data_IF_557934506935
#
_entry.id   IF_557934506935
#
_cell.length_a   1.000
_cell.length_b   1.000
_cell.length_c   1.000
_cell.angle_alpha   90.00
_cell.angle_beta   90.00
_cell.angle_gamma   90.00
#
_symmetry.space_group_name_H-M   'P 1'
#
loop_
_entity.id
_entity.type
_entity.pdbx_description
1 polymer ?
#
# COMPACT_ATOMS: atom_id res chain seq x y z
N UNK A 1 6.64 0.19 -36.68
CA UNK A 1 7.17 1.75 -37.44
C UNK A 1 7.04 1.22 -38.93
N UNK A 2 7.80 -0.12 -39.46
CA UNK A 2 7.54 -0.39 -40.75
C UNK A 2 6.15 -0.56 -41.09
N UNK A 3 5.03 -0.85 -40.53
CA UNK A 3 3.65 -0.63 -40.74
C UNK A 3 3.61 0.78 -41.15
N UNK A 4 4.25 1.81 -40.30
CA UNK A 4 3.71 2.90 -40.39
C UNK A 4 4.28 3.99 -41.58
N UNK A 5 5.47 3.67 -42.15
CA UNK A 5 5.79 3.41 -43.19
C UNK A 5 5.54 2.85 -44.96
N UNK A 6 4.94 1.60 -44.70
CA UNK A 6 3.76 1.30 -45.56
C UNK A 6 2.77 2.31 -46.03
N UNK A 7 2.48 2.56 -44.67
CA UNK A 7 1.00 3.13 -44.55
C UNK A 7 1.10 4.33 -45.84
N UNK A 8 2.57 5.31 -45.42
CA UNK A 8 2.87 6.70 -46.01
C UNK A 8 2.72 6.24 -47.33
N UNK A 9 4.04 5.33 -47.92
CA UNK A 9 4.06 4.30 -49.39
C UNK A 9 2.62 4.64 -50.15
N UNK A 10 1.65 3.43 -49.69
CA UNK A 10 0.67 3.64 -49.79
C UNK A 10 -0.57 4.65 -49.84
N UNK A 11 0.01 6.22 -49.29
CA UNK A 11 -0.73 7.33 -49.68
C UNK A 11 -2.00 6.95 -48.19
N UNK A 12 -2.22 6.30 -47.37
CA UNK A 12 -3.35 5.80 -46.67
C UNK A 12 -2.78 6.40 -45.28
N UNK A 13 -1.91 7.13 -45.14
CA UNK A 13 -1.96 8.09 -43.49
C UNK A 13 -2.63 9.14 -43.33
N UNK A 14 -3.37 9.62 -44.85
CA UNK A 14 -4.28 10.75 -44.51
C UNK A 14 -5.39 9.57 -44.05
N UNK A 15 -5.87 8.88 -43.69
CA UNK A 15 -7.16 7.87 -43.10
C UNK A 15 -7.22 8.22 -41.68
N UNK A 16 -8.14 8.86 -41.33
CA UNK A 16 -7.60 9.27 -39.94
C UNK A 16 -8.31 7.84 -38.74
N UNK A 17 -8.41 6.59 -39.33
CA UNK A 17 -8.97 5.08 -38.22
C UNK A 17 -7.34 4.48 -38.63
N UNK A 18 -6.34 5.15 -39.68
CA UNK A 18 -5.21 4.16 -40.13
C UNK A 18 -4.59 4.85 -38.85
N UNK A 19 -4.79 6.42 -38.83
CA UNK A 19 -3.48 7.34 -38.31
C UNK A 19 -3.72 6.89 -36.64
N UNK A 20 -5.31 7.07 -36.00
CA UNK A 20 -5.35 6.33 -34.82
C UNK A 20 -4.98 5.21 -34.07
N UNK A 21 -4.84 4.42 -35.29
CA UNK A 21 -4.53 3.02 -34.64
C UNK A 21 -2.47 3.27 -34.34
N UNK A 22 -2.24 3.70 -35.20
CA UNK A 22 -0.58 4.31 -35.77
C UNK A 22 -0.35 5.03 -34.56
N UNK A 23 -1.18 5.78 -33.95
CA UNK A 23 -0.85 6.54 -32.67
C UNK A 23 -0.81 5.81 -31.62
N UNK A 24 -1.92 5.23 -31.36
CA UNK A 24 -1.61 4.11 -30.19
C UNK A 24 -0.86 3.00 -30.56
N UNK A 25 -0.45 2.46 -31.66
CA UNK A 25 1.16 1.65 -31.33
C UNK A 25 1.95 2.48 -30.95
N UNK A 26 2.35 3.98 -31.25
CA UNK A 26 3.58 4.44 -31.09
C UNK A 26 3.15 5.11 -29.33
N UNK A 27 1.86 5.19 -29.14
CA UNK A 27 2.17 5.29 -27.75
C UNK A 27 2.01 3.89 -26.50
N UNK A 28 1.87 2.87 -27.24
CA UNK A 28 2.42 1.36 -26.65
C UNK A 28 3.72 1.85 -26.69
N UNK A 29 4.32 1.58 -27.87
CA UNK A 29 5.68 1.65 -27.88
C UNK A 29 6.60 2.48 -27.15
N UNK A 30 6.06 3.96 -26.42
CA UNK A 30 6.72 5.00 -25.65
C UNK A 30 6.93 5.53 -26.92
N UNK A 31 6.81 5.90 -27.99
CA UNK A 31 7.25 6.75 -28.80
C UNK A 31 6.56 7.76 -28.61
N UNK A 32 6.20 8.43 -27.67
CA UNK A 32 5.35 9.44 -27.72
C UNK A 32 5.50 10.73 -28.52
N UNK A 33 6.63 11.09 -28.98
CA UNK A 33 6.97 12.38 -29.99
C UNK A 33 6.61 11.95 -31.50
N UNK A 34 6.69 10.85 -31.51
CA UNK A 34 5.80 10.54 -33.38
C UNK A 34 4.30 10.09 -32.98
N UNK A 35 3.76 10.12 -31.87
CA UNK A 35 2.36 9.90 -31.56
C UNK A 35 1.77 11.42 -31.48
N UNK A 36 2.60 12.01 -30.80
CA UNK A 36 1.89 13.25 -30.91
C UNK A 36 2.19 14.09 -32.03
N UNK A 37 3.18 14.26 -32.94
CA UNK A 37 3.40 14.48 -34.28
C UNK A 37 1.93 14.14 -35.08
N UNK A 38 1.87 12.71 -34.91
CA UNK A 38 0.62 12.52 -35.77
C UNK A 38 -0.50 13.23 -36.04
N UNK A 39 -0.52 13.66 -34.39
CA UNK A 39 -2.46 13.99 -33.95
C UNK A 39 -1.96 15.85 -34.37
N UNK A 40 -0.93 16.69 -33.82
CA UNK A 40 -0.74 17.45 -34.71
C UNK A 40 -0.28 18.07 -36.21
N UNK A 41 -0.06 16.84 -37.40
CA UNK A 41 -0.25 16.76 -38.25
C UNK A 41 -1.90 16.12 -39.02
N UNK A 42 -2.55 16.62 -37.76
CA UNK A 42 -4.13 15.80 -38.27
C UNK A 42 -4.63 17.13 -38.47
N UNK A 43 -5.01 17.90 -39.61
CA UNK A 43 -5.88 18.83 -39.99
C UNK A 43 -7.37 18.71 -38.55
N UNK A 44 -7.84 17.99 -38.45
CA UNK A 44 -9.40 18.01 -37.72
C UNK A 44 -8.83 16.75 -36.86
N UNK A 45 -8.38 16.71 -35.53
CA UNK A 45 -8.15 15.32 -34.19
C UNK A 45 -9.37 14.96 -33.84
N UNK A 46 -9.63 13.83 -34.28
CA UNK A 46 -10.86 13.39 -33.67
C UNK A 46 -10.51 12.94 -31.76
N UNK A 47 -11.27 12.70 -31.17
CA UNK A 47 -11.96 12.28 -29.87
C UNK A 47 -10.71 10.74 -29.90
N UNK A 48 -11.26 10.17 -30.97
CA UNK A 48 -10.18 8.70 -30.71
C UNK A 48 -9.02 8.65 -30.41
N UNK A 49 -8.25 9.70 -31.56
CA UNK A 49 -7.08 10.35 -31.52
C UNK A 49 -6.52 11.00 -30.20
N UNK A 50 -7.26 11.70 -29.64
CA UNK A 50 -6.68 12.49 -28.28
C UNK A 50 -7.27 11.50 -27.35
N UNK A 51 -8.11 10.52 -27.11
CA UNK A 51 -8.38 9.29 -26.11
C UNK A 51 -6.96 8.52 -26.22
N UNK A 52 -6.48 8.01 -27.46
CA UNK A 52 -5.48 7.29 -27.65
C UNK A 52 -4.17 8.07 -26.70
N UNK A 53 -3.96 9.19 -27.36
CA UNK A 53 -2.78 9.52 -26.89
C UNK A 53 -2.91 9.94 -24.80
N UNK A 54 -3.65 10.37 -24.64
CA UNK A 54 -4.23 10.53 -23.04
C UNK A 54 -3.80 9.58 -22.42
N UNK A 55 -4.29 8.30 -22.95
CA UNK A 55 -4.67 7.26 -22.21
C UNK A 55 -2.72 6.53 -22.58
N UNK A 56 -2.20 6.77 -23.23
CA UNK A 56 -1.09 6.19 -24.12
C UNK A 56 0.07 7.35 -22.83
N UNK A 57 -0.30 8.16 -22.45
CA UNK A 57 0.61 9.11 -21.84
C UNK A 57 0.43 8.64 -20.21
N UNK A 58 -0.85 8.59 -19.76
CA UNK A 58 -1.24 8.13 -18.07
C UNK A 58 -0.86 6.93 -18.10
N UNK A 59 -0.89 5.78 -18.94
CA UNK A 59 -0.58 4.24 -18.62
C UNK A 59 0.61 4.28 -18.46
N UNK A 60 1.99 5.23 -19.07
CA UNK A 60 2.90 5.37 -19.32
C UNK A 60 3.63 6.11 -18.09
N UNK A 61 2.80 6.79 -16.83
CA UNK A 61 3.28 7.87 -15.96
C UNK A 61 3.67 9.34 -16.44
N UNK A 62 3.42 9.53 -17.25
CA UNK A 62 3.45 11.15 -18.57
C UNK A 62 2.42 11.60 -17.88
N UNK A 63 1.83 11.95 -16.14
CA UNK A 63 0.90 12.31 -15.93
C UNK A 63 -0.04 13.96 -16.13
N UNK A 64 1.21 14.62 -16.43
CA UNK A 64 1.40 15.82 -17.20
C UNK A 64 1.27 16.22 -18.56
N UNK A 65 1.69 15.53 -19.42
CA UNK A 65 1.63 15.51 -21.15
C UNK A 65 -0.14 14.61 -20.81
N UNK A 66 -0.32 14.29 -20.08
CA UNK A 66 -1.69 13.72 -20.49
C UNK A 66 -2.94 14.48 -19.91
N UNK A 67 -2.38 15.54 -18.79
CA UNK A 67 -3.18 16.45 -18.59
C UNK A 67 -3.02 17.84 -19.60
N UNK A 68 -1.86 17.92 -20.34
CA UNK A 68 -1.92 19.06 -21.17
C UNK A 68 -2.89 18.71 -22.21
N UNK A 69 -2.75 17.04 -22.81
CA UNK A 69 -3.20 16.91 -24.01
C UNK A 69 -5.04 16.71 -23.86
N UNK A 70 -4.87 16.50 -22.71
CA UNK A 70 -6.64 17.00 -21.97
C UNK A 70 -6.73 18.44 -22.09
N UNK A 71 -6.18 19.46 -21.48
CA UNK A 71 -6.45 20.66 -21.92
C UNK A 71 -6.55 20.98 -23.69
N UNK A 72 -5.73 20.97 -23.76
CA UNK A 72 -5.69 21.38 -25.71
C UNK A 72 -6.34 20.51 -26.03
N UNK A 73 -7.11 19.12 -26.08
CA UNK A 73 -8.79 18.50 -26.70
C UNK A 73 -9.53 19.32 -25.99
N UNK A 74 -9.77 20.00 -25.06
CA UNK A 74 -11.00 20.88 -24.65
C UNK A 74 -10.77 22.30 -25.21
N UNK A 75 -9.70 22.75 -25.19
CA UNK A 75 -9.54 23.97 -25.90
C UNK A 75 -9.89 24.33 -27.66
N UNK A 76 -9.95 23.04 -28.16
CA UNK A 76 -10.42 22.38 -29.51
C UNK A 76 -11.67 22.52 -29.65
N UNK A 77 -12.50 22.49 -28.55
CA UNK A 77 -13.57 22.39 -28.52
C UNK A 77 -14.31 21.06 -28.66
N UNK A 78 -13.01 19.76 -28.83
CA UNK A 78 -13.51 18.02 -29.08
C UNK A 78 -14.00 17.56 -27.57
N UNK A 79 -15.11 17.42 -27.30
CA UNK A 79 -16.17 17.15 -25.95
C UNK A 79 -15.05 15.53 -25.78
N UNK A 80 -15.32 15.22 -24.16
CA UNK A 80 -14.50 13.97 -23.88
C UNK A 80 -15.59 12.90 -23.79
N UNK A 81 -15.26 11.94 -24.30
CA UNK A 81 -15.94 10.15 -23.61
C UNK A 81 -15.83 9.28 -22.41
N UNK A 82 -16.64 8.69 -22.35
CA UNK A 82 -16.47 7.38 -21.40
C UNK A 82 -14.82 6.49 -21.03
N UNK A 83 -14.36 6.64 -22.48
CA UNK A 83 -12.93 6.15 -22.46
C UNK A 83 -11.98 7.19 -21.96
N UNK A 84 -12.38 8.73 -22.08
CA UNK A 84 -11.21 9.87 -21.82
C UNK A 84 -10.80 10.03 -20.28
N UNK A 85 -12.34 9.67 -19.84
CA UNK A 85 -12.04 10.32 -18.12
C UNK A 85 -11.27 9.24 -17.33
N UNK A 86 -11.29 8.25 -17.46
CA UNK A 86 -10.52 7.02 -16.31
C UNK A 86 -9.05 7.59 -16.56
N UNK A 87 -8.30 8.24 -17.83
CA UNK A 87 -7.25 8.35 -18.62
C UNK A 87 -6.64 9.32 -17.75
N UNK A 88 -7.75 10.36 -17.89
CA UNK A 88 -7.44 12.09 -17.42
C UNK A 88 -7.69 11.82 -15.54
N UNK A 89 -8.47 11.04 -15.31
CA UNK A 89 -8.62 11.26 -13.40
C UNK A 89 -6.84 9.95 -13.12
N UNK A 90 -6.83 9.43 -13.47
CA UNK A 90 -5.44 8.72 -12.91
C UNK A 90 -4.07 9.75 -13.46
N UNK A 91 -4.11 10.52 -14.75
CA UNK A 91 -3.41 11.62 -15.02
C UNK A 91 -3.28 12.47 -13.54
N UNK A 92 -4.45 13.25 -12.89
CA UNK A 92 -4.64 13.78 -12.05
C UNK A 92 -3.98 13.14 -10.63
N UNK A 93 -4.60 11.90 -9.97
CA UNK A 93 -4.03 11.10 -9.26
C UNK A 93 -2.39 10.87 -8.97
N UNK A 94 -1.48 10.94 -10.68
CA UNK A 94 -0.50 10.82 -10.76
C UNK A 94 0.52 12.01 -10.07
N UNK A 95 -0.36 13.23 -10.76
CA UNK A 95 0.24 14.87 -10.47
C UNK A 95 -0.17 15.31 -9.11
N UNK A 96 -1.10 14.52 -8.41
CA UNK A 96 -1.61 15.31 -7.22
C UNK A 96 -2.62 16.61 -7.91
N UNK A 97 -2.68 16.59 -8.68
CA UNK A 97 -3.99 18.04 -9.01
C UNK A 97 -5.09 17.02 -9.34
N UNK A 98 -5.63 17.30 -8.05
CA UNK A 98 -6.92 16.72 -7.74
C UNK A 98 -7.94 18.27 -8.19
N UNK A 99 -7.54 19.69 -8.43
CA UNK A 99 -8.43 20.48 -7.89
C UNK A 99 -8.77 19.86 -9.96
N UNK A 100 -8.32 19.77 -10.78
CA UNK A 100 -8.29 19.70 -12.13
C UNK A 100 -9.13 18.35 -12.05
N UNK A 101 -9.24 17.39 -11.14
CA UNK A 101 -9.68 16.29 -10.90
C UNK A 101 -11.59 16.42 -10.76
N UNK A 102 -11.56 17.08 -9.69
CA UNK A 102 -12.78 18.02 -9.28
C UNK A 102 -13.57 18.59 -10.43
N UNK A 103 -12.68 19.41 -11.26
CA UNK A 103 -13.21 20.26 -12.71
C UNK A 103 -13.56 18.75 -13.54
N UNK A 104 -13.08 17.84 -13.81
CA UNK A 104 -13.08 16.67 -14.61
C UNK A 104 -14.09 16.02 -14.25
N UNK A 105 -14.89 15.69 -13.05
CA UNK A 105 -15.87 15.05 -12.59
C UNK A 105 -17.45 16.22 -12.94
N UNK A 106 -17.18 17.56 -12.73
CA UNK A 106 -18.13 18.04 -13.25
C UNK A 106 -18.71 18.06 -14.73
N UNK A 107 -17.60 17.87 -15.25
CA UNK A 107 -17.77 17.59 -16.96
C UNK A 107 -18.07 16.60 -17.14
N UNK A 108 -17.89 14.93 -16.02
CA UNK A 108 -18.64 13.93 -16.42
C UNK A 108 -20.12 14.17 -16.38
N UNK A 109 -20.25 14.99 -15.17
CA UNK A 109 -21.78 15.13 -14.92
C UNK A 109 -22.66 15.77 -15.64
N UNK A 110 -22.18 16.99 -16.63
CA UNK A 110 -22.51 18.13 -17.67
C UNK A 110 -23.05 16.81 -19.12
N UNK A 111 -21.73 15.97 -19.30
CA UNK A 111 -21.87 14.88 -20.18
C UNK A 111 -22.84 13.80 -19.62
N UNK A 112 -23.31 13.40 -18.80
CA UNK A 112 -23.91 12.26 -18.21
C UNK A 112 -23.28 10.75 -18.23
N UNK A 113 -22.37 10.84 -17.81
CA UNK A 113 -21.09 9.80 -17.91
C UNK A 113 -20.84 9.41 -16.36
N UNK A 114 -21.88 9.95 -15.37
CA UNK A 114 -21.49 9.80 -13.73
C UNK A 114 -22.07 8.18 -13.30
N UNK A 115 -22.57 7.71 -14.03
CA UNK A 115 -23.19 6.29 -13.89
C UNK A 115 -22.32 5.29 -14.96
N UNK A 116 -21.30 5.70 -15.53
CA UNK A 116 -20.47 4.69 -16.46
C UNK A 116 -19.92 4.21 -15.46
N UNK A 117 -19.56 2.82 -15.30
CA UNK A 117 -18.73 2.23 -14.84
C UNK A 117 -17.32 2.48 -14.58
N UNK A 118 -16.87 2.84 -15.74
CA UNK A 118 -15.32 2.77 -15.66
C UNK A 118 -14.88 4.36 -15.13
N UNK A 119 -15.67 5.20 -15.25
CA UNK A 119 -15.89 6.23 -15.06
C UNK A 119 -15.51 6.37 -13.43
N UNK A 120 -17.24 5.75 -13.07
CA UNK A 120 -17.02 5.91 -11.58
C UNK A 120 -15.86 5.00 -10.60
N UNK A 121 -15.42 4.15 -11.25
CA UNK A 121 -14.36 3.30 -10.64
C UNK A 121 -13.67 4.83 -10.50
N UNK A 122 -12.94 5.08 -11.67
CA UNK A 122 -11.80 6.36 -11.97
C UNK A 122 -12.01 7.43 -10.68
N UNK A 123 -13.12 7.89 -10.41
CA UNK A 123 -13.39 8.82 -9.70
C UNK A 123 -12.91 8.83 -8.21
N UNK A 124 -13.72 7.44 -7.72
CA UNK A 124 -13.72 6.52 -6.61
C UNK A 124 -11.95 6.57 -6.16
N UNK A 125 -11.43 6.23 -7.12
CA UNK A 125 -9.40 5.96 -7.21
C UNK A 125 -9.38 7.61 -6.83
N UNK A 126 -9.67 8.57 -7.77
CA UNK A 126 -9.26 9.77 -8.07
C UNK A 126 -9.31 10.44 -6.21
N UNK A 127 -11.26 10.16 -5.73
CA UNK A 127 -11.10 10.93 -4.15
C UNK A 127 -10.26 10.10 -3.03
N UNK A 128 -10.64 8.44 -3.16
CA UNK A 128 -10.07 8.42 -2.09
C UNK A 128 -8.10 8.73 -1.96
N UNK A 129 -7.48 9.29 -2.60
CA UNK A 129 -6.60 10.07 -2.37
C UNK A 129 -6.49 11.76 -2.05
N UNK A 130 -7.22 12.41 -2.20
CA UNK A 130 -7.34 13.41 -1.87
C UNK A 130 -8.69 13.93 -0.77
N UNK A 131 -10.07 13.58 -0.84
CA UNK A 131 -10.96 13.92 0.15
C UNK A 131 -11.81 12.22 0.38
N UNK A 132 -11.40 11.32 1.14
CA UNK A 132 -12.01 9.66 1.60
C UNK A 132 -13.34 9.67 1.72
N UNK A 133 -14.14 11.11 2.34
CA UNK A 133 -15.32 11.36 2.51
C UNK A 133 -16.42 11.43 0.84
N UNK A 134 -15.78 12.10 0.24
CA UNK A 134 -16.26 11.86 -0.86
C UNK A 134 -16.49 10.82 -2.09
N UNK A 135 -15.39 10.07 -1.73
CA UNK A 135 -14.93 8.44 -2.50
C UNK A 135 -16.34 7.81 -2.04
N UNK A 136 -16.06 8.05 0.01
CA UNK A 136 -17.20 6.96 0.48
C UNK A 136 -18.52 7.14 -0.12
N UNK A 137 -19.01 8.35 -0.36
CA UNK A 137 -20.20 8.70 -0.74
C UNK A 137 -20.51 8.54 -2.42
N UNK A 138 -19.39 8.76 -3.73
CA UNK A 138 -19.30 8.35 -4.85
C UNK A 138 -19.83 6.56 -4.57
N UNK A 139 -18.81 5.72 -3.55
CA UNK A 139 -19.09 4.50 -3.42
C UNK A 139 -20.37 4.18 -3.23
N UNK A 140 -20.86 4.71 -2.39
CA UNK A 140 -22.41 4.06 -2.03
C UNK A 140 -23.63 4.43 -3.17
N UNK A 141 -23.17 5.82 -4.06
CA UNK A 141 -23.47 5.74 -5.23
C UNK A 141 -23.75 4.49 -6.41
N UNK A 142 -22.59 4.42 -6.62
CA UNK A 142 -22.04 3.23 -7.10
C UNK A 142 -23.06 2.03 -6.77
N UNK A 143 -23.39 1.72 -5.30
CA UNK A 143 -24.11 0.73 -5.14
C UNK A 143 -25.36 0.78 -5.29
N UNK A 144 -26.00 1.93 -5.08
CA UNK A 144 -27.17 2.15 -5.21
C UNK A 144 -27.57 2.18 -6.87
N UNK A 145 -26.88 2.46 -8.03
CA UNK A 145 -26.86 2.40 -8.93
C UNK A 145 -26.72 1.01 -9.57
N UNK A 146 -26.65 -0.05 -8.82
CA UNK A 146 -26.18 -1.37 -9.36
C UNK A 146 -24.87 -1.46 -9.98
N UNK A 147 -23.93 -0.53 -10.00
CA UNK A 147 -22.71 -0.24 -10.80
C UNK A 147 -21.80 -1.49 -10.01
N UNK A 148 -21.36 -2.70 -10.16
CA UNK A 148 -20.59 -3.36 -10.03
C UNK A 148 -19.29 -3.30 -9.15
N UNK A 149 -18.73 -2.62 -7.71
CA UNK A 149 -17.32 -2.49 -7.53
C UNK A 149 -16.39 -3.57 -8.10
N UNK A 150 -15.73 -3.44 -8.80
CA UNK A 150 -14.47 -4.44 -8.79
C UNK A 150 -13.36 -4.26 -7.56
N UNK A 151 -12.03 -5.44 -7.46
CA UNK A 151 -11.68 -5.67 -6.02
C UNK A 151 -10.55 -4.78 -5.95
N UNK A 152 -10.39 -3.78 -7.18
CA UNK A 152 -9.57 -2.69 -7.02
C UNK A 152 -9.99 -1.19 -6.25
N UNK A 153 -11.54 -0.99 -6.62
CA UNK A 153 -12.19 -0.37 -6.20
C UNK A 153 -12.60 -0.19 -4.56
N UNK A 154 -12.74 -1.77 -3.94
CA UNK A 154 -12.93 -2.27 -2.65
C UNK A 154 -12.01 -2.11 -2.12
N UNK A 155 -10.84 -2.26 -2.66
CA UNK A 155 -9.10 -2.22 -2.32
C UNK A 155 -8.90 -0.68 -1.80
N UNK A 156 -9.93 -0.06 -2.59
CA UNK A 156 -9.49 1.24 -2.51
C UNK A 156 -10.03 2.13 -1.58
N UNK A 157 -11.61 1.63 -1.29
CA UNK A 157 -12.25 2.03 -0.14
C UNK A 157 -11.87 1.80 1.02
N UNK A 158 -10.83 0.50 1.10
CA UNK A 158 -10.55 -0.01 2.33
C UNK A 158 -9.43 1.20 2.98
N UNK A 159 -8.92 1.27 2.22
CA UNK A 159 -7.72 2.80 2.11
C UNK A 159 -8.09 4.16 2.73
N UNK A 160 -9.21 4.36 2.10
CA UNK A 160 -10.29 4.95 2.47
C UNK A 160 -10.82 5.34 4.05
N UNK A 161 -11.22 4.25 4.07
CA UNK A 161 -12.04 3.73 5.70
C UNK A 161 -10.83 3.72 6.82
N UNK A 162 -9.61 3.65 6.14
CA UNK A 162 -8.55 3.10 7.19
C UNK A 162 -7.96 4.95 7.75
N UNK A 163 -8.04 5.71 6.16
CA UNK A 163 -7.82 7.14 6.64
C UNK A 163 -8.71 7.84 7.42
N UNK A 164 -10.18 7.36 7.30
CA UNK A 164 -11.26 8.24 8.18
C UNK A 164 -11.41 7.41 9.42
N UNK A 165 -11.33 6.52 9.77
CA UNK A 165 -10.54 5.72 10.80
C UNK A 165 -12.44 5.38 11.20
N UNK A 166 -13.29 4.69 9.73
CA UNK A 166 -14.60 4.48 9.87
C UNK A 166 -14.50 3.16 9.56
N UNK A 167 -14.90 2.53 10.46
CA UNK A 167 -14.91 0.66 11.23
C UNK A 167 -16.74 0.72 10.49
N UNK A 168 -16.88 1.36 10.73
CA UNK A 168 -18.53 0.49 10.37
C UNK A 168 -19.11 0.59 8.68
N UNK A 169 -18.20 1.66 8.22
CA UNK A 169 -17.89 1.70 6.49
C UNK A 169 -17.00 0.74 6.45
N UNK A 170 -15.85 0.33 7.18
CA UNK A 170 -14.68 -1.10 6.98
C UNK A 170 -15.51 -1.93 6.40
N UNK A 171 -16.59 -2.02 7.68
CA UNK A 171 -17.22 -3.47 8.00
C UNK A 171 -18.37 -3.92 6.72
N UNK A 172 -19.06 -2.92 6.20
CA UNK A 172 -19.72 -2.79 5.16
C UNK A 172 -18.80 -3.52 3.59
N UNK A 173 -17.63 -2.60 3.53
CA UNK A 173 -16.67 -3.04 2.79
C UNK A 173 -16.34 -4.66 2.22
N UNK A 174 -16.03 -5.04 4.03
CA UNK A 174 -15.16 -6.51 4.21
C UNK A 174 -17.34 -6.83 3.58
N UNK A 175 -18.13 -6.73 4.02
CA UNK A 175 -18.90 -7.56 3.66
C UNK A 175 -19.46 -7.61 2.27
N UNK A 176 -19.26 -6.55 1.50
CA UNK A 176 -18.91 -6.76 0.05
C UNK A 176 -17.77 -7.55 -0.53
N UNK A 177 -17.06 -7.35 -0.02
CA UNK A 177 -15.74 -8.27 -0.60
C UNK A 177 -15.89 -10.11 -0.48
N UNK A 178 -16.76 -10.37 0.47
CA UNK A 178 -17.24 -11.62 0.76
C UNK A 178 -18.23 -11.88 -0.18
N UNK A 179 -19.47 -11.09 -0.21
CA UNK A 179 -20.32 -11.46 -1.13
C UNK A 179 -19.56 -11.36 -2.53
N UNK A 180 -18.76 -10.80 -3.20
CA UNK A 180 -18.69 -10.87 -4.88
C UNK A 180 -17.34 -11.94 -4.67
N UNK A 181 -16.82 -12.62 -3.52
CA UNK A 181 -15.66 -13.53 -3.66
C UNK A 181 -14.35 -13.18 -3.57
N UNK A 182 -14.28 -11.97 -3.16
CA UNK A 182 -12.96 -11.12 -3.02
C UNK A 182 -12.29 -11.08 -1.97
N UNK A 183 -12.80 -11.95 -0.53
CA UNK A 183 -11.95 -12.37 0.86
C UNK A 183 -11.28 -13.13 0.45
N UNK A 184 -10.93 -14.07 -0.64
CA UNK A 184 -10.12 -15.22 -1.03
C UNK A 184 -8.68 -14.58 -1.08
N UNK A 185 -8.73 -13.52 -1.71
CA UNK A 185 -7.48 -12.43 -2.51
C UNK A 185 -6.90 -11.99 -1.22
N UNK A 186 -5.59 -12.45 -1.15
CA UNK A 186 -4.68 -12.03 -0.18
C UNK A 186 -4.43 -10.80 0.03
N UNK A 187 -3.91 -9.85 -0.78
CA UNK A 187 -3.93 -8.53 -0.95
C UNK A 187 -5.30 -7.65 -0.11
N UNK A 188 -6.62 -7.82 -0.78
CA UNK A 188 -8.06 -7.85 0.43
C UNK A 188 -7.68 -8.16 1.43
N UNK A 189 -7.31 -9.28 2.09
CA UNK A 189 -7.02 -9.60 3.26
C UNK A 189 -6.09 -8.84 4.02
N UNK A 190 -5.37 -8.69 3.45
CA UNK A 190 -3.73 -8.26 4.40
C UNK A 190 -4.10 -6.58 3.97
N UNK A 191 -5.31 -6.10 3.13
CA UNK A 191 -5.79 -4.63 3.87
C UNK A 191 -6.85 -4.73 4.61
N UNK A 192 -7.77 -5.82 4.40
CA UNK A 192 -8.98 -5.81 5.67
C UNK A 192 -7.88 -5.72 6.87
N UNK A 193 -7.13 -6.64 7.49
CA UNK A 193 -6.07 -6.68 8.90
C UNK A 193 -5.38 -5.05 9.00
N UNK A 194 -5.08 -5.01 7.95
CA UNK A 194 -4.38 -3.15 8.59
C UNK A 194 -5.62 -2.19 9.08
N UNK A 195 -6.43 -2.21 7.91
CA UNK A 195 -7.65 -1.46 8.36
C UNK A 195 -8.22 -1.69 10.08
N UNK A 196 -8.39 -2.81 10.01
CA UNK A 196 -9.29 -3.49 11.19
C UNK A 196 -8.08 -3.27 12.76
N UNK A 197 -7.03 -3.10 12.48
CA UNK A 197 -5.80 -2.67 13.58
C UNK A 197 -6.38 -1.17 13.70
N UNK A 198 -5.79 -0.49 12.15
CA UNK A 198 -5.44 0.58 12.48
C UNK A 198 -7.22 1.66 13.15
N UNK A 199 -7.83 0.80 13.00
CA UNK A 199 -9.11 1.10 13.35
C UNK A 199 -9.90 0.90 15.19
N UNK A 200 -8.63 0.25 15.21
CA UNK A 200 -9.45 0.02 16.91
C UNK A 200 -9.75 -1.49 17.31
N UNK A 201 -10.01 -2.50 15.83
CA UNK A 201 -10.54 -3.46 16.01
C UNK A 201 -9.77 -4.80 16.14
N UNK A 202 -9.06 -4.88 17.34
CA UNK A 202 -8.16 -6.23 17.07
C UNK A 202 -8.71 -7.65 16.90
N UNK A 203 -9.82 -7.97 17.33
CA UNK A 203 -10.72 -9.21 16.99
C UNK A 203 -10.73 -8.94 15.72
N UNK A 204 -11.44 -8.12 15.23
CA UNK A 204 -12.04 -8.67 13.57
C UNK A 204 -10.53 -8.16 12.96
N UNK A 205 -9.60 -7.91 13.35
CA UNK A 205 -8.32 -7.63 12.57
C UNK A 205 -7.57 -9.34 12.68
N UNK A 206 -7.49 -9.70 13.78
CA UNK A 206 -6.93 -11.19 13.95
C UNK A 206 -7.79 -12.27 13.33
N UNK A 207 -9.66 -11.89 13.07
CA UNK A 207 -10.26 -12.94 12.91
C UNK A 207 -9.95 -13.07 11.27
N UNK A 208 -9.63 -11.79 10.43
CA UNK A 208 -9.50 -11.71 8.73
C UNK A 208 -8.47 -12.68 8.80
N UNK A 209 -7.34 -12.22 9.71
CA UNK A 209 -5.78 -12.81 9.41
C UNK A 209 -6.52 -14.60 9.82
N UNK A 210 -6.13 -15.02 10.84
CA UNK A 210 -6.82 -16.26 10.97
C UNK A 210 -7.95 -17.06 9.83
N UNK A 211 -8.48 -16.48 8.85
CA UNK A 211 -9.24 -16.59 7.56
C UNK A 211 -8.26 -16.88 6.82
N UNK A 212 -7.19 -16.52 6.51
CA UNK A 212 -6.10 -16.40 5.31
C UNK A 212 -5.38 -18.16 5.22
N UNK A 213 -5.72 -18.65 4.36
CA UNK A 213 -5.48 -20.31 4.20
C UNK A 213 -3.98 -20.20 4.04
N UNK A 214 -3.37 -19.44 3.66
CA UNK A 214 -1.86 -19.57 3.37
C UNK A 214 -1.17 -17.90 3.62
N UNK A 215 -1.13 -17.33 4.51
CA UNK A 215 -0.48 -16.24 5.14
C UNK A 215 1.28 -15.82 4.35
N UNK A 216 1.32 -14.78 4.08
CA UNK A 216 2.89 -14.45 3.36
C UNK A 216 3.38 -13.80 4.49
N UNK A 217 4.67 -12.69 4.40
CA UNK A 217 5.04 -12.03 5.32
C UNK A 217 4.50 -10.50 5.51
N UNK A 218 3.42 -10.39 4.16
CA UNK A 218 3.07 -9.11 4.63
C UNK A 218 1.32 -9.40 5.69
N UNK A 219 0.69 -10.79 5.52
CA UNK A 219 -0.01 -10.77 6.55
C UNK A 219 0.77 -10.55 7.82
N UNK A 220 1.77 -11.90 8.32
CA UNK A 220 2.15 -11.55 9.49
C UNK A 220 2.74 -10.27 10.24
N UNK A 221 3.23 -9.62 9.25
CA UNK A 221 3.99 -7.77 9.42
C UNK A 221 2.55 -7.36 9.38
N UNK A 222 1.63 -7.26 9.02
CA UNK A 222 -0.02 -6.40 9.21
C UNK A 222 -0.43 -6.87 11.26
N UNK A 223 -0.66 -8.12 11.27
CA UNK A 223 -1.63 -8.77 12.22
C UNK A 223 -0.33 -8.00 13.30
N UNK A 224 1.12 -8.67 13.20
CA UNK A 224 1.88 -8.52 14.29
C UNK A 224 1.71 -6.82 14.72
N UNK A 225 2.07 -6.16 13.68
CA UNK A 225 2.31 -4.99 14.04
C UNK A 225 0.98 -3.82 14.34
N UNK A 226 0.01 -4.62 13.63
CA UNK A 226 -2.03 -4.23 15.00
C UNK A 226 -1.72 -4.33 15.64
N UNK A 227 -1.30 -5.57 16.35
CA UNK A 227 -1.32 -6.27 17.59
C UNK A 227 -0.58 -5.23 18.98
N UNK A 228 0.58 -4.69 18.15
CA UNK A 228 1.88 -3.84 18.75
C UNK A 228 0.91 -2.10 18.98
N UNK A 229 0.29 -1.73 17.50
CA UNK A 229 -0.52 -0.12 17.71
C UNK A 229 -1.29 -0.65 18.58
N UNK A 230 -2.47 -2.04 18.61
CA UNK A 230 -3.07 -1.54 19.74
C UNK A 230 -3.06 -2.41 21.10
N UNK A 231 -1.67 -1.97 21.45
CA UNK A 231 -1.03 -2.50 22.55
C UNK A 231 -0.68 -3.56 23.65
N UNK A 232 -1.30 -4.32 22.33
CA UNK A 232 -1.77 -6.18 23.09
C UNK A 232 -0.29 -6.33 22.92
N UNK A 233 0.54 -6.76 23.33
CA UNK A 233 2.11 -7.17 23.11
C UNK A 233 1.96 -8.20 23.35
N UNK A 234 1.30 -9.40 24.40
CA UNK A 234 1.37 -10.12 24.21
C UNK A 234 0.74 -11.36 22.94
N UNK A 235 -0.65 -10.65 22.37
CA UNK A 235 -0.74 -11.19 20.99
C UNK A 235 0.04 -10.88 20.14
N UNK A 236 0.73 -9.90 19.65
CA UNK A 236 2.10 -9.83 19.27
C UNK A 236 3.07 -10.65 18.96
N UNK A 237 3.57 -11.18 20.22
CA UNK A 237 4.82 -12.67 20.53
C UNK A 237 4.15 -13.46 20.58
N UNK A 238 3.08 -13.81 20.43
CA UNK A 238 1.64 -15.09 20.21
C UNK A 238 2.21 -15.57 18.76
N UNK A 239 1.84 -14.57 18.19
CA UNK A 239 1.78 -14.72 16.85
C UNK A 239 3.11 -14.72 16.16
N UNK A 240 4.04 -13.97 16.65
CA UNK A 240 5.22 -14.00 16.06
C UNK A 240 6.03 -15.59 16.75
N UNK A 241 5.85 -16.31 17.29
CA UNK A 241 6.09 -16.84 17.71
C UNK A 241 6.13 -18.75 16.98
N UNK A 242 4.41 -18.25 16.63
CA UNK A 242 3.51 -19.29 15.63
C UNK A 242 4.19 -19.13 14.15
N UNK A 243 4.42 -17.62 13.75
CA UNK A 243 5.08 -17.56 12.77
C UNK A 243 6.47 -18.29 12.30
N UNK A 244 7.26 -18.49 13.16
CA UNK A 244 8.59 -18.88 13.51
C UNK A 244 8.37 -20.62 13.59
N UNK A 245 7.79 -21.12 14.38
CA UNK A 245 7.53 -22.62 14.82
C UNK A 245 6.73 -23.13 13.39
N UNK A 246 5.65 -22.82 12.98
CA UNK A 246 4.24 -23.04 11.84
C UNK A 246 4.01 -22.90 10.66
N UNK A 247 4.56 -21.68 10.33
CA UNK A 247 4.25 -21.07 9.38
C UNK A 247 5.08 -21.22 8.13
N UNK A 248 6.41 -21.55 8.42
CA UNK A 248 7.51 -22.03 7.18
C UNK A 248 7.86 -20.88 6.35
N UNK A 249 7.19 -19.41 6.80
CA UNK A 249 7.55 -18.43 6.29
C UNK A 249 8.70 -17.64 7.49
N UNK A 250 9.99 -17.04 6.82
CA UNK A 250 10.67 -16.60 7.68
C UNK A 250 10.92 -14.80 8.30
N UNK A 251 11.10 -15.06 9.48
CA UNK A 251 10.42 -13.11 9.58
C UNK A 251 11.78 -12.25 9.05
N UNK A 252 11.79 -10.71 8.69
CA UNK A 252 12.15 -9.88 8.00
C UNK A 252 12.57 -9.04 9.15
N UNK A 253 13.16 -7.61 8.36
CA UNK A 253 13.49 -6.29 9.69
C UNK A 253 12.32 -5.96 10.32
N UNK A 254 11.18 -5.84 9.88
CA UNK A 254 9.79 -5.13 10.31
C UNK A 254 9.67 -6.44 11.13
N UNK A 255 9.33 -7.00 10.60
CA UNK A 255 8.77 -8.77 11.79
C UNK A 255 9.38 -8.10 13.15
N UNK A 256 10.69 -8.57 12.83
CA UNK A 256 11.47 -8.03 14.60
C UNK A 256 11.66 -6.92 15.19
N UNK A 257 11.66 -5.82 14.26
CA UNK A 257 11.14 -4.45 14.94
C UNK A 257 9.79 -4.30 15.53
N UNK A 258 8.72 -4.82 14.96
CA UNK A 258 7.36 -4.95 15.75
C UNK A 258 7.50 -6.51 16.86
N UNK A 259 8.09 -7.41 17.28
CA UNK A 259 8.48 -8.07 17.86
C UNK A 259 9.28 -7.46 19.22
N UNK A 260 10.29 -6.53 18.88
CA UNK A 260 11.16 -5.98 19.80
C UNK A 260 10.22 -4.96 20.53
N UNK A 261 9.56 -4.12 19.82
CA UNK A 261 8.31 -2.99 20.37
C UNK A 261 7.73 -3.81 21.05
N UNK A 262 6.85 -4.78 20.68
CA UNK A 262 6.13 -5.76 21.61
C UNK A 262 6.83 -6.44 23.33
N UNK A 263 7.98 -6.87 22.85
CA UNK A 263 8.88 -7.25 23.93
C UNK A 263 9.13 -5.82 24.65
N UNK A 264 9.02 -4.62 24.52
CA UNK A 264 9.35 -3.39 25.22
C UNK A 264 8.19 -3.46 25.83
N UNK A 265 7.09 -3.39 25.37
CA UNK A 265 6.05 -3.02 26.03
C UNK A 265 4.88 -4.19 26.99
N UNK A 266 5.83 -5.44 27.39
CA UNK A 266 5.38 -6.58 28.11
C UNK A 266 5.66 -5.99 29.68
N UNK A 267 6.29 -5.50 29.45
CA UNK A 267 7.54 -4.63 31.09
C UNK A 267 7.65 -3.74 31.30
N UNK A 268 6.63 -2.63 30.94
CA UNK A 268 7.05 -1.03 31.76
C UNK A 268 5.36 -0.74 31.90
N UNK A 269 4.48 -0.40 32.96
CA UNK A 269 3.37 0.64 33.27
C UNK A 269 4.57 1.89 32.90
N UNK A 270 4.42 1.92 31.81
CA UNK A 270 4.48 3.64 31.47
C UNK A 270 3.52 4.48 30.87
N UNK A 271 2.37 4.74 31.98
CA UNK A 271 1.15 5.41 31.93
C UNK A 271 2.13 6.91 31.63
N UNK A 272 1.55 7.79 30.42
CA UNK A 272 2.41 8.54 29.70
C UNK A 272 3.40 8.93 29.53
N UNK A 273 3.56 8.27 28.29
CA UNK A 273 4.74 9.02 27.64
C UNK A 273 4.50 9.09 25.75
N UNK A 274 4.41 10.30 25.47
CA UNK A 274 3.96 10.36 24.37
C UNK A 274 5.08 9.88 23.47
N UNK A 275 4.74 9.52 21.91
CA UNK A 275 5.01 8.38 20.69
C UNK A 275 6.30 9.29 20.36
N UNK A 276 6.89 10.41 20.92
CA UNK A 276 7.93 11.10 19.90
C UNK A 276 8.90 10.63 21.02
N UNK A 277 8.84 10.36 22.27
CA UNK A 277 9.66 10.15 23.36
C UNK A 277 10.04 8.36 22.92
N UNK A 278 9.02 7.67 22.59
CA UNK A 278 8.87 6.44 22.51
C UNK A 278 9.95 6.11 21.45
N UNK A 279 10.36 7.15 20.14
CA UNK A 279 11.53 7.43 19.00
C UNK A 279 12.37 7.12 19.45
N UNK A 280 12.66 8.07 20.42
CA UNK A 280 13.97 8.61 20.97
C UNK A 280 14.61 7.42 22.01
N UNK A 281 13.48 6.84 22.52
CA UNK A 281 13.53 5.59 23.35
C UNK A 281 14.58 4.11 22.79
N UNK A 282 14.01 4.25 21.51
CA UNK A 282 14.71 3.13 20.26
C UNK A 282 16.18 3.45 20.03
N UNK A 283 16.18 5.08 20.15
CA UNK A 283 17.72 5.57 19.37
C UNK A 283 18.87 5.08 20.59
N UNK A 284 18.51 5.03 21.94
CA UNK A 284 18.97 4.75 23.57
C UNK A 284 19.37 3.24 23.00
N UNK A 285 18.84 2.47 22.47
CA UNK A 285 18.65 0.99 22.71
C UNK A 285 19.41 -0.13 21.50
N UNK A 286 20.55 0.85 20.76
CA UNK A 286 21.14 -0.05 20.15
C UNK A 286 21.31 -1.08 20.43
N UNK A 287 21.45 -1.84 20.76
CA UNK A 287 21.19 -3.37 21.25
C UNK A 287 19.91 -4.62 20.33
N UNK A 288 18.69 -3.69 21.31
CA UNK A 288 17.61 -4.58 20.28
C UNK A 288 18.26 -4.47 18.40
N UNK A 289 18.42 -3.57 17.88
CA UNK A 289 18.51 -3.23 17.12
C UNK A 289 19.83 -3.82 16.32
N UNK A 290 20.80 -4.44 17.11
CA UNK A 290 22.22 -5.15 16.83
C UNK A 290 21.53 -6.59 16.80
N UNK A 291 21.11 -6.91 18.20
CA UNK A 291 20.35 -8.49 18.01
C UNK A 291 19.69 -8.89 16.82
N UNK A 292 18.41 -7.80 16.41
CA UNK A 292 17.87 -7.77 15.70
C UNK A 292 18.41 -8.30 14.13
N UNK A 293 19.45 -7.07 14.27
CA UNK A 293 20.51 -7.35 13.25
C UNK A 293 20.94 -8.67 12.75
N UNK A 294 21.64 -9.41 13.83
CA UNK A 294 22.19 -10.44 14.27
C UNK A 294 21.23 -11.81 13.99
N UNK A 295 20.46 -11.78 14.25
CA UNK A 295 18.94 -12.90 14.26
C UNK A 295 19.31 -13.16 12.77
N UNK A 296 18.82 -11.96 11.84
CA UNK A 296 18.93 -12.06 10.04
C UNK A 296 19.72 -12.07 9.58
N UNK A 297 20.86 -12.22 9.95
CA UNK A 297 22.57 -11.97 9.16
C UNK A 297 23.65 -13.34 9.80
N UNK A 298 22.83 -14.41 10.61
CA UNK A 298 23.14 -15.26 10.85
C UNK A 298 22.57 -16.40 10.82
N UNK A 299 23.05 -17.66 10.39
CA UNK A 299 22.39 -18.77 10.66
C UNK A 299 21.73 -19.37 11.76
N UNK A 300 20.06 -19.90 11.62
CA UNK A 300 19.62 -20.09 12.49
C UNK A 300 20.70 -21.35 13.36
N UNK A 301 20.64 -20.78 15.35
CA UNK A 301 21.20 -21.37 16.10
C UNK A 301 22.43 -21.25 16.48
N UNK A 302 22.95 -20.18 15.56
CA UNK A 302 24.54 -19.85 15.23
C UNK A 302 24.41 -18.45 16.89
N UNK A 303 25.08 -18.56 17.63
CA UNK A 303 25.09 -17.65 18.95
C UNK A 303 25.50 -16.27 18.19
N UNK A 304 24.92 -15.02 18.84
CA UNK A 304 24.49 -13.85 18.28
C UNK A 304 25.59 -13.04 19.21
N UNK A 305 26.22 -11.91 18.40
CA UNK A 305 27.63 -11.43 19.71
C UNK A 305 27.28 -10.49 19.30
N UNK A 306 26.57 -8.94 20.54
CA UNK A 306 26.65 -7.48 20.43
C UNK A 306 27.89 -7.05 21.38
N UNK A 307 28.35 -6.43 20.96
CA UNK A 307 29.33 -5.21 21.96
C UNK A 307 28.56 -3.78 21.86
N UNK A 308 29.08 -3.78 23.15
CA UNK A 308 28.19 -2.32 23.58
C UNK A 308 29.13 -1.13 24.61
N UNK A 309 29.29 -0.28 24.13
CA UNK A 309 30.53 0.59 24.94
C UNK A 309 29.80 1.16 25.95
N UNK A 310 28.73 1.40 26.09
CA UNK A 310 27.56 1.57 27.35
C UNK A 310 27.05 0.46 28.55
N UNK A 311 26.68 -0.01 29.07
CA UNK A 311 26.03 -0.59 29.98
C UNK A 311 24.85 -0.60 29.48
N UNK A 312 24.27 -2.12 29.29
CA UNK A 312 23.03 -2.46 29.01
C UNK A 312 21.88 -1.79 29.61
N UNK A 313 20.64 -1.48 29.31
CA UNK A 313 19.61 -0.71 30.13
C UNK A 313 18.80 -2.14 30.75
N UNK A 314 17.73 -1.77 31.39
CA UNK A 314 17.15 -2.58 32.16
C UNK A 314 16.22 -3.17 31.01
N UNK A 315 15.90 -2.00 30.17
CA UNK A 315 14.82 -2.70 28.91
C UNK A 315 15.47 -3.20 27.59
N UNK A 316 16.83 -2.90 27.28
CA UNK A 316 17.63 -3.69 26.77
C UNK A 316 17.54 -5.23 27.15
N UNK A 317 17.73 -5.44 28.27
CA UNK A 317 17.99 -6.85 29.16
C UNK A 317 17.11 -7.74 29.40
N UNK A 318 15.89 -7.08 29.60
CA UNK A 318 14.74 -7.71 29.34
C UNK A 318 14.42 -8.19 27.94
N UNK A 319 14.05 -7.43 27.10
CA UNK A 319 13.79 -7.84 25.78
C UNK A 319 15.22 -8.67 25.08
N UNK A 320 16.24 -8.68 25.82
CA UNK A 320 17.14 -9.75 24.88
C UNK A 320 17.05 -11.01 26.00
N UNK A 321 16.67 -10.88 27.18
CA UNK A 321 16.09 -12.19 27.54
C UNK A 321 15.31 -12.75 26.53
N UNK A 322 13.54 -12.63 26.30
CA UNK A 322 12.65 -12.59 25.70
C UNK A 322 13.30 -12.95 24.31
N UNK A 323 13.99 -12.32 23.93
CA UNK A 323 14.45 -12.96 22.43
C UNK A 323 15.13 -13.93 22.72
N UNK A 324 15.99 -14.37 23.50
CA UNK A 324 16.93 -15.72 23.34
C UNK A 324 16.21 -16.41 23.75
N UNK A 325 14.72 -16.74 24.74
CA UNK A 325 13.72 -17.41 24.72
C UNK A 325 12.71 -18.00 23.41
N UNK A 326 12.61 -17.03 22.70
CA UNK A 326 11.72 -17.03 21.51
C UNK A 326 12.49 -17.23 20.50
N UNK A 327 13.52 -17.13 20.06
CA UNK A 327 14.19 -17.29 18.87
C UNK A 327 15.27 -18.72 19.04
N UNK A 328 14.77 -19.46 20.82
CA UNK A 328 15.43 -20.49 20.73
C UNK A 328 17.22 -20.23 20.90
N UNK A 329 18.01 -19.22 20.76
CA UNK A 329 19.44 -18.92 20.66
C UNK A 329 19.75 -17.90 21.46
N UNK A 330 21.23 -18.59 21.64
CA UNK A 330 22.18 -17.76 22.82
C UNK A 330 22.41 -16.26 22.01
N UNK A 331 22.20 -14.95 22.95
CA UNK A 331 22.74 -14.03 22.94
C UNK A 331 23.97 -14.05 24.05
N UNK A 332 24.87 -13.05 23.58
CA UNK A 332 25.52 -12.63 23.89
C UNK A 332 26.13 -11.63 24.03
N UNK A 333 25.94 -10.43 25.36
CA UNK A 333 25.80 -9.35 25.28
C UNK A 333 27.10 -8.57 26.13
N UNK A 334 27.90 -7.73 25.66
CA UNK A 334 29.03 -7.53 26.21
C UNK A 334 29.08 -5.87 26.70
N UNK A 335 28.93 -5.68 27.76
CA UNK A 335 28.78 -4.39 28.16
C UNK A 335 30.05 -3.58 28.29
N UNK A 336 30.31 -2.31 29.65
CA UNK A 336 31.40 -1.99 30.07
C UNK A 336 31.76 -2.79 30.96
N UNK A 337 30.79 -3.20 31.78
CA UNK A 337 31.01 -3.79 33.36
C UNK A 337 31.03 -4.95 32.93
N UNK A 338 30.20 -6.62 32.37
CA UNK A 338 30.27 -7.81 32.25
C UNK A 338 29.66 -8.12 30.90
N UNK A 339 30.28 -9.71 30.66
CA UNK A 339 29.15 -10.19 29.77
C UNK A 339 27.80 -10.70 29.96
N UNK A 340 26.41 -10.72 29.53
CA UNK A 340 25.77 -11.25 29.42
C UNK A 340 24.98 -12.28 28.85
N UNK A 341 24.96 -13.27 29.04
CA UNK A 341 24.86 -14.83 28.57
C UNK A 341 23.63 -14.75 28.81
N UNK A 342 22.29 -14.94 27.98
CA UNK A 342 21.02 -14.66 27.46
C UNK A 342 20.74 -16.32 26.87
N UNK A 343 20.29 -17.11 27.65
CA UNK A 343 19.78 -18.65 27.12
C UNK A 343 18.42 -19.41 27.60
N UNK A 344 17.84 -19.23 27.00
CA UNK A 344 16.33 -19.38 27.43
C UNK A 344 15.59 -18.72 27.99
N UNK A 345 15.66 -17.39 27.73
CA UNK A 345 14.75 -16.33 28.68
C UNK A 345 15.61 -15.94 29.93
N UNK A 346 16.98 -16.30 30.58
CA UNK A 346 17.73 -16.19 31.95
C UNK A 346 18.82 -15.83 31.11
N UNK A 347 19.08 -14.51 32.05
CA UNK A 347 20.67 -13.79 32.19
C UNK A 347 21.51 -14.25 32.75
N UNK A 348 23.16 -14.50 32.79
CA UNK A 348 24.16 -14.86 33.58
C UNK A 348 24.24 -14.07 34.85
N UNK A 349 23.79 -12.71 34.92
CA UNK A 349 23.60 -12.10 35.83
C UNK A 349 22.64 -12.31 36.79
N UNK A 350 22.00 -12.83 36.64
CA UNK A 350 20.65 -13.54 38.09
C UNK A 350 19.86 -12.64 38.05
N UNK A 351 19.75 -11.42 37.04
CA UNK A 351 19.48 -10.25 37.35
C UNK A 351 19.54 -8.99 38.23
N UNK A 352 20.50 -9.68 38.84
CA UNK A 352 21.51 -8.61 39.87
C UNK A 352 22.33 -7.63 38.26
N UNK A 353 21.08 -6.56 37.90
CA UNK A 353 21.49 -5.73 36.94
C UNK A 353 23.03 -4.44 37.30
#
# INVERSE_FOLDING_TARGET
>A
MEVHAHLIILGLHQDARLRNLVVNVYSKCRCFGYARKLLDESPEPDLISWSALISGYSQNGLGQEAISAFREMHSLGVKCNEFAFPSVFKACTLTNDFRLGKQVHGTVVVTGFENDEFVLNSMVVLYARDSFGEAVELFQDMIVSQTQPNEFTLSTMINACTGLEDGRQGRKIHGYLIKLGYDLDLFSANALVDMYAKVGTLKDSVSVFNGIAKADIVSWNAVIAGCVLLESHDCALELFREMNKESGVSPNTFTLSSALKACAGVETDLHDVEEREKAKLLYHHSEKLAVAFGLIATPPGAPIRVKKNLRICLDCHTAIKLVSKIASREIIVRDINRFHHFRDGLCSCGDYW
#
